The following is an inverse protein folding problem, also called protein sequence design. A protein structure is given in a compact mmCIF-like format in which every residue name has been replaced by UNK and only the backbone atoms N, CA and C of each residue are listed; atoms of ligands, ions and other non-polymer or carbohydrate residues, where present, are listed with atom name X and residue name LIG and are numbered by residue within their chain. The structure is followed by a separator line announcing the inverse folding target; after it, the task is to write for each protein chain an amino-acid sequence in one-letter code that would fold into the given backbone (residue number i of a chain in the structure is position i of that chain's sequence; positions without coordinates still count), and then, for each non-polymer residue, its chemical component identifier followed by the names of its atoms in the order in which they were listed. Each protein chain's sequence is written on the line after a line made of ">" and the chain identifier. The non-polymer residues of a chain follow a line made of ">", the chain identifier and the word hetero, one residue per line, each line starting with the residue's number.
data_IF_696627348157
#
_entry.id   IF_696627348157
#
_cell.length_a   1.000
_cell.length_b   1.000
_cell.length_c   1.000
_cell.angle_alpha   90.00
_cell.angle_beta   90.00
_cell.angle_gamma   90.00
#
_symmetry.space_group_name_H-M   'P 1'
#
loop_
_entity.id
_entity.type
_entity.pdbx_description
1 polymer ?
#
# COMPACT_ATOMS: atom_id res chain seq x y z
N UNK A 1 26.07 -12.68 3.81
CA UNK A 1 25.24 -11.22 3.35
C UNK A 1 23.70 -11.30 3.82
N UNK A 2 23.12 -10.33 4.96
CA UNK A 2 21.23 -10.15 4.87
C UNK A 2 21.26 -10.04 3.10
N UNK A 3 20.24 -10.80 2.49
CA UNK A 3 19.36 -10.10 1.13
C UNK A 3 19.44 -8.81 1.39
N UNK A 4 19.52 -7.78 0.86
CA UNK A 4 19.12 -6.23 0.60
C UNK A 4 18.11 -6.94 -0.23
N UNK A 5 16.49 -6.35 0.59
CA UNK A 5 15.64 -6.54 0.12
C UNK A 5 15.23 -6.14 -1.75
N UNK A 6 15.07 -6.53 -2.34
CA UNK A 6 14.53 -5.53 -3.45
C UNK A 6 13.53 -5.05 -3.56
N UNK A 7 13.56 -3.55 -2.94
CA UNK A 7 12.21 -2.82 -2.95
C UNK A 7 11.45 -2.21 -4.18
N UNK A 8 10.21 -2.22 -4.39
CA UNK A 8 9.58 -1.76 -6.00
C UNK A 8 8.57 -0.80 -5.36
N UNK A 9 8.30 0.36 -5.69
CA UNK A 9 7.36 1.37 -5.72
C UNK A 9 6.44 1.36 -7.03
N UNK A 10 4.89 1.72 -6.44
CA UNK A 10 3.74 1.13 -7.66
C UNK A 10 3.68 2.52 -7.48
N UNK A 11 3.43 3.05 -8.68
CA UNK A 11 3.14 4.47 -9.70
C UNK A 11 2.03 4.18 -10.44
N UNK A 12 0.39 5.02 -9.75
CA UNK A 12 -0.77 4.87 -10.21
C UNK A 12 -1.23 6.26 -10.66
N UNK A 13 -1.22 6.36 -12.00
CA UNK A 13 -1.37 8.17 -12.85
C UNK A 13 -3.20 8.17 -13.65
N UNK A 14 -3.69 9.49 -13.22
CA UNK A 14 -4.74 9.27 -13.72
C UNK A 14 -6.42 8.29 -13.21
N UNK A 15 -7.46 8.43 -13.38
CA UNK A 15 -8.36 7.72 -12.67
C UNK A 15 -7.96 6.41 -12.91
N UNK A 16 -8.20 5.99 -13.93
CA UNK A 16 -8.50 4.59 -14.70
C UNK A 16 -6.66 3.79 -13.59
N UNK A 17 -6.00 4.04 -13.76
CA UNK A 17 -4.80 3.68 -13.01
C UNK A 17 -4.68 3.71 -11.75
N UNK A 18 -5.69 4.77 -10.73
CA UNK A 18 -5.77 5.18 -9.39
C UNK A 18 -7.05 3.88 -9.35
N UNK A 19 -8.01 3.56 -9.64
CA UNK A 19 -8.96 2.61 -9.46
C UNK A 19 -8.52 1.20 -9.98
N UNK A 20 -7.49 0.92 -10.61
CA UNK A 20 -6.64 -0.58 -10.65
C UNK A 20 -6.04 -0.76 -9.82
N UNK A 21 -5.01 0.21 -9.09
CA UNK A 21 -4.39 0.23 -8.29
C UNK A 21 -5.19 0.02 -7.27
N UNK A 22 -5.97 0.64 -6.61
CA UNK A 22 -6.73 0.56 -5.28
C UNK A 22 -7.63 -1.19 -5.41
N UNK A 23 -7.75 -1.41 -6.35
CA UNK A 23 -8.20 -3.27 -6.50
C UNK A 23 -6.98 -3.80 -6.16
N UNK A 24 -5.90 -3.80 -6.54
CA UNK A 24 -4.73 -4.50 -6.62
C UNK A 24 -4.02 -4.46 -5.88
N UNK A 25 -4.13 -3.40 -4.77
CA UNK A 25 -3.87 -3.60 -3.02
C UNK A 25 -4.68 -3.99 -2.33
N UNK A 26 -5.86 -3.87 -2.37
CA UNK A 26 -7.04 -4.88 -1.89
C UNK A 26 -6.74 -6.36 -1.83
N UNK A 27 -6.57 -6.73 -2.94
CA UNK A 27 -6.14 -8.12 -3.25
C UNK A 27 -4.90 -8.30 -2.45
N UNK A 28 -3.33 -7.64 -3.10
CA UNK A 28 -2.72 -8.01 -2.42
C UNK A 28 -2.81 -8.20 -0.52
N UNK A 29 -3.64 -6.55 0.15
CA UNK A 29 -3.62 -7.09 1.25
C UNK A 29 -4.38 -8.09 2.21
N UNK A 30 -5.31 -8.85 1.18
CA UNK A 30 -5.79 -9.85 1.30
C UNK A 30 -5.31 -11.54 1.25
N UNK A 31 -3.95 -11.34 -0.47
CA UNK A 31 -2.97 -12.54 -0.17
C UNK A 31 -2.58 -12.37 1.16
N UNK A 32 -1.67 -11.79 2.05
CA UNK A 32 -0.82 -11.48 3.19
C UNK A 32 -1.54 -11.53 4.31
N UNK A 33 -2.80 -11.49 4.01
CA UNK A 33 -3.96 -11.62 5.49
C UNK A 33 -3.47 -10.20 6.19
N UNK A 34 -3.06 -8.81 5.43
CA UNK A 34 -3.20 -7.64 5.98
C UNK A 34 -4.57 -7.28 5.84
N UNK A 35 -4.79 -6.78 6.97
CA UNK A 35 -6.36 -6.22 7.09
C UNK A 35 -6.53 -4.39 6.39
N UNK A 36 -7.75 -3.77 6.60
CA UNK A 36 -7.43 -2.83 6.08
C UNK A 36 -6.88 -1.54 6.74
N UNK A 37 -6.81 -1.88 8.22
CA UNK A 37 -5.84 -1.25 9.44
C UNK A 37 -4.22 -1.63 8.91
N UNK A 38 -3.94 -2.26 8.16
CA UNK A 38 -2.69 -2.18 7.92
C UNK A 38 -2.18 -3.19 8.92
N UNK A 39 -2.81 -4.15 9.67
CA UNK A 39 -2.11 -5.19 10.66
C UNK A 39 -2.29 -6.41 9.96
N UNK A 40 -1.63 -7.42 10.45
CA UNK A 40 -1.45 -8.90 9.82
C UNK A 40 -2.76 -9.43 11.07
N UNK A 41 -3.60 -10.28 10.62
CA UNK A 41 -4.51 -10.88 11.10
C UNK A 41 -3.85 -12.05 12.10
N UNK A 42 -4.64 -11.76 13.23
CA UNK A 42 -4.54 -12.85 14.17
C UNK A 42 -4.16 -14.77 13.76
N UNK A 43 -5.16 -14.32 12.79
CA UNK A 43 -5.12 -16.13 12.61
C UNK A 43 -4.14 -16.38 11.13
N UNK A 44 -3.17 -15.67 10.43
CA UNK A 44 -2.57 -15.61 9.78
C UNK A 44 -0.68 -16.30 10.14
N UNK A 45 -0.43 -17.72 9.77
CA UNK A 45 0.85 -18.10 10.24
C UNK A 45 2.04 -17.18 9.57
N UNK A 46 2.27 -17.02 10.63
CA UNK A 46 3.51 -16.36 10.26
C UNK A 46 5.11 -16.55 9.84
N UNK A 47 4.84 -17.69 9.56
CA UNK A 47 5.82 -18.76 9.00
C UNK A 47 5.70 -18.68 7.62
N UNK A 48 4.20 -18.32 6.61
CA UNK A 48 4.01 -18.33 5.60
C UNK A 48 4.53 -16.55 5.24
N UNK A 49 4.15 -15.96 6.21
CA UNK A 49 4.51 -14.66 5.74
C UNK A 49 6.23 -14.26 5.59
N UNK A 50 7.18 -15.02 6.42
CA UNK A 50 8.48 -15.14 6.22
C UNK A 50 9.14 -15.62 4.39
N UNK A 51 8.06 -16.08 4.12
CA UNK A 51 8.41 -16.83 2.98
C UNK A 51 7.94 -15.85 1.85
N UNK A 52 6.96 -14.90 2.19
CA UNK A 52 6.76 -13.72 1.07
C UNK A 52 7.34 -12.80 1.37
N UNK A 53 7.78 -12.26 0.06
CA UNK A 53 8.64 -10.88 -0.23
C UNK A 53 8.01 -9.51 0.34
N UNK A 54 7.35 -9.86 1.50
CA UNK A 54 6.35 -8.36 1.89
C UNK A 54 7.42 -7.46 1.93
N UNK A 55 9.18 -7.47 2.07
CA UNK A 55 9.20 -6.05 2.09
C UNK A 55 9.51 -5.22 0.88
N UNK A 56 9.32 -5.94 0.00
CA UNK A 56 9.59 -5.54 -1.34
C UNK A 56 8.48 -4.46 -1.60
N UNK A 57 7.24 -4.53 -1.29
CA UNK A 57 5.99 -3.86 -1.15
C UNK A 57 5.29 -3.16 -0.32
N UNK A 58 5.70 -3.81 0.77
CA UNK A 58 5.32 -2.91 2.14
C UNK A 58 6.85 -2.07 2.65
N UNK A 59 6.12 -1.19 3.36
CA UNK A 59 7.13 -0.57 4.60
C UNK A 59 6.25 -1.33 5.96
N UNK A 60 7.11 -1.55 6.55
CA UNK A 60 6.56 -2.13 8.18
C UNK A 60 7.21 -0.24 8.96
N UNK A 61 5.99 0.09 9.68
CA UNK A 61 5.86 0.91 10.79
C UNK A 61 6.40 0.58 12.22
N UNK A 62 7.01 0.98 13.03
CA UNK A 62 7.45 1.01 14.89
C UNK A 62 6.47 0.10 15.17
N UNK A 63 4.98 0.54 14.89
CA UNK A 63 4.07 0.13 15.31
C UNK A 63 3.88 -1.17 14.88
N UNK A 64 4.15 -2.30 13.86
CA UNK A 64 4.23 -3.29 13.38
C UNK A 64 2.64 -3.08 12.09
N UNK A 65 2.83 -2.30 11.38
CA UNK A 65 1.66 -1.43 10.48
C UNK A 65 2.70 -1.45 9.30
N UNK A 66 1.74 -2.50 7.88
CA UNK A 66 2.53 -2.77 6.89
C UNK A 66 1.94 -1.41 6.23
N UNK A 67 2.53 -0.72 5.43
CA UNK A 67 1.55 0.30 4.51
C UNK A 67 2.49 0.02 3.10
N UNK A 68 1.63 -0.07 2.10
CA UNK A 68 1.82 -0.16 0.60
C UNK A 68 2.92 1.06 0.40
N UNK A 69 4.03 0.51 -0.61
CA UNK A 69 4.90 1.76 -1.22
C UNK A 69 3.94 2.07 -2.56
N UNK A 70 3.26 2.85 -2.34
CA UNK A 70 2.43 3.18 -3.57
C UNK A 70 2.56 5.22 -3.51
N UNK A 71 2.35 5.45 -5.08
CA UNK A 71 1.76 7.11 -4.93
C UNK A 71 0.90 6.23 -6.21
N UNK A 72 -0.23 7.90 -5.86
CA UNK A 72 -1.32 7.93 -6.32
C UNK A 72 -1.32 9.39 -7.20
N UNK A 73 -1.07 9.31 -8.59
CA UNK A 73 -1.47 11.04 -8.79
C UNK A 73 -2.99 11.03 -9.88
N UNK A 74 -3.34 11.82 -9.34
CA UNK A 74 -4.84 12.35 -10.65
C UNK A 74 -4.54 14.01 -10.78
N UNK A 75 -5.00 14.09 -11.25
CA UNK A 75 -5.29 15.66 -12.15
C UNK A 75 -6.99 16.01 -11.29
N UNK A 76 -7.47 15.07 -11.28
CA UNK A 76 -9.21 15.48 -10.97
C UNK A 76 -9.08 15.01 -9.37
N UNK A 77 -9.52 15.72 -8.30
CA UNK A 77 -9.79 15.99 -7.50
C UNK A 77 -11.36 14.75 -6.64
N UNK A 78 -11.58 14.16 -7.63
CA UNK A 78 -12.98 13.32 -7.49
C UNK A 78 -12.95 12.09 -7.32
N UNK A 79 -11.78 11.61 -7.87
CA UNK A 79 -11.36 9.84 -7.72
C UNK A 79 -10.63 9.30 -6.42
N UNK A 80 -9.62 10.46 -6.09
CA UNK A 80 -8.76 9.76 -4.89
C UNK A 80 -9.36 9.96 -3.62
N UNK A 81 -10.84 10.58 -3.30
CA UNK A 81 -11.62 10.91 -2.09
C UNK A 81 -12.79 9.33 -1.99
N UNK A 82 -12.49 8.40 -2.92
CA UNK A 82 -13.69 7.37 -2.97
C UNK A 82 -12.42 5.75 -2.27
N UNK A 83 -11.65 5.89 -2.55
CA UNK A 83 -10.38 4.70 -2.36
C UNK A 83 -10.59 4.60 -0.90
N UNK A 84 -11.19 3.21 -0.54
CA UNK A 84 -11.59 2.22 1.06
C UNK A 84 -9.95 2.26 1.71
N UNK A 85 -8.89 2.56 0.95
CA UNK A 85 -7.79 1.95 1.49
C UNK A 85 -6.76 3.89 2.07
N UNK A 86 -7.81 4.68 1.62
CA UNK A 86 -7.09 6.29 1.56
C UNK A 86 -6.40 6.44 3.24
N UNK A 87 -6.61 5.49 4.49
CA UNK A 87 -5.83 5.56 5.80
C UNK A 87 -4.37 5.01 5.82
N UNK A 88 -4.08 4.38 4.91
CA UNK A 88 -3.01 3.75 4.57
C UNK A 88 -2.24 3.85 3.35
N UNK A 89 -2.60 4.31 2.29
CA UNK A 89 -1.73 4.96 1.18
C UNK A 89 -1.20 6.19 1.19
N UNK A 90 -0.43 6.51 0.57
CA UNK A 90 0.14 7.85 0.50
C UNK A 90 -0.42 8.38 -0.71
N UNK A 91 -1.11 9.41 -0.40
CA UNK A 91 -1.96 10.08 -1.85
C UNK A 91 -1.27 11.66 -1.96
N UNK A 92 -0.68 11.78 -3.40
CA UNK A 92 -0.30 13.29 -3.89
C UNK A 92 -1.17 13.62 -4.76
N UNK A 93 -1.65 15.03 -4.17
CA UNK A 93 -2.63 16.24 -5.03
C UNK A 93 -1.82 17.25 -5.17
N UNK A 94 -1.71 17.15 -6.60
CA UNK A 94 -0.92 18.17 -7.21
C UNK A 94 -0.90 19.40 -7.50
N UNK A 95 -2.00 19.79 -6.30
CA UNK A 95 -2.32 21.69 -5.86
C UNK A 95 -2.15 22.20 -4.20
N UNK A 96 -1.51 20.93 -3.88
CA UNK A 96 -1.10 21.54 -2.44
C UNK A 96 0.18 20.29 -1.76
N UNK A 97 1.36 20.93 -1.19
CA UNK A 97 1.97 19.60 0.10
C UNK A 97 1.81 18.20 -0.69
N UNK A 98 2.74 17.76 -0.49
CA UNK A 98 3.91 16.11 -0.15
C UNK A 98 2.86 16.31 1.41
N UNK A 99 1.32 15.75 1.56
CA UNK A 99 0.54 14.95 2.78
C UNK A 99 1.35 13.97 3.59
N UNK A 100 2.96 13.59 4.01
CA UNK A 100 2.64 12.70 4.40
C UNK A 100 1.60 12.24 5.72
N UNK A 101 0.99 11.37 5.64
CA UNK A 101 0.34 10.95 6.41
C UNK A 101 1.07 9.98 7.88
#
# INVERSE_FOLDING_TARGET
>A
MPSDGRECISIHIGQAGAQIGNACWELYCLEHGIDQSGFIGENVDQKRLETQSLQAFYSESNNGKYVPRAIYIDLEPTVLGLFSLQSFLTNMRMNRQIDFV
#
